data_IF_662804762488
#
_entry.id   IF_662804762488
#
_cell.length_a   1.000
_cell.length_b   1.000
_cell.length_c   1.000
_cell.angle_alpha   90.00
_cell.angle_beta   90.00
_cell.angle_gamma   90.00
#
_symmetry.space_group_name_H-M   'P 1'
#
loop_
_entity.id
_entity.type
_entity.pdbx_description
1 polymer ?
#
# COMPACT_ATOMS: atom_id res chain seq x y z
N UNK A 1 -3.22 2.35 20.77
CA UNK A 1 -3.31 2.40 20.14
C UNK A 1 -3.44 1.38 19.90
N UNK A 2 -3.64 2.12 19.84
CA UNK A 2 -4.72 1.54 19.47
C UNK A 2 -4.75 1.39 18.49
N UNK A 3 -4.69 0.42 18.01
CA UNK A 3 -4.50 0.08 17.64
C UNK A 3 -4.91 -1.30 17.26
N UNK A 4 -5.62 -1.38 17.44
CA UNK A 4 -6.07 -2.09 17.45
C UNK A 4 -6.68 -2.17 17.39
N UNK A 5 -7.60 -1.89 17.31
CA UNK A 5 -8.51 -2.51 16.41
C UNK A 5 -7.96 -3.04 15.07
N UNK A 6 -8.15 -3.80 15.14
CA UNK A 6 -8.02 -5.00 13.45
C UNK A 6 -6.98 -4.30 13.01
N UNK A 7 -5.98 -2.98 13.31
CA UNK A 7 -4.90 -2.58 12.88
C UNK A 7 -3.89 -3.65 13.05
N UNK A 8 -3.24 -4.05 11.61
CA UNK A 8 -2.72 -4.78 11.80
C UNK A 8 -1.39 -4.45 11.05
N UNK A 9 0.32 -3.92 11.33
CA UNK A 9 1.38 -4.18 10.07
C UNK A 9 1.85 -5.08 10.35
N UNK A 10 1.70 -5.69 9.06
CA UNK A 10 3.02 -7.02 9.11
C UNK A 10 3.74 -6.60 8.43
N UNK A 11 4.98 -6.86 8.73
CA UNK A 11 6.47 -6.19 7.86
C UNK A 11 6.97 -6.50 7.19
N UNK A 12 6.91 -6.58 6.12
CA UNK A 12 6.95 -7.54 5.17
C UNK A 12 8.81 -7.68 4.78
N UNK A 13 8.99 -8.62 4.84
CA UNK A 13 9.99 -8.55 4.90
C UNK A 13 11.18 -8.15 5.11
N UNK A 14 10.67 -7.56 4.61
CA UNK A 14 11.29 -7.19 4.75
C UNK A 14 12.11 -6.59 5.41
N UNK A 15 11.71 -6.63 5.06
CA UNK A 15 12.78 -5.83 5.32
C UNK A 15 13.54 -6.13 5.16
N UNK A 16 13.70 -6.80 5.19
CA UNK A 16 14.33 -6.78 4.91
C UNK A 16 15.08 -6.34 4.25
N UNK A 17 14.56 -6.83 3.47
CA UNK A 17 15.59 -5.44 3.08
C UNK A 17 16.28 -4.79 3.67
N UNK A 18 15.42 -4.42 3.85
CA UNK A 18 16.10 -3.31 3.55
C UNK A 18 17.06 -3.62 4.50
N UNK A 19 17.15 -4.06 5.43
CA UNK A 19 17.66 -4.16 5.99
C UNK A 19 18.84 -4.15 5.44
N UNK A 20 18.86 -4.79 4.95
CA UNK A 20 20.48 -5.09 4.29
C UNK A 20 20.53 -4.30 3.86
N UNK A 21 20.47 -2.94 3.84
CA UNK A 21 21.67 -2.70 2.69
C UNK A 21 21.91 -1.18 3.50
N UNK A 22 22.98 -0.49 3.07
CA UNK A 22 23.59 0.24 3.60
C UNK A 22 22.88 1.52 3.89
N UNK A 23 23.13 2.22 4.72
CA UNK A 23 22.37 3.93 4.63
C UNK A 23 22.41 4.68 3.72
N UNK A 24 23.36 4.54 3.61
CA UNK A 24 23.66 5.23 2.25
C UNK A 24 23.07 4.95 0.79
N UNK A 25 22.93 3.88 0.80
CA UNK A 25 22.43 3.21 -0.26
C UNK A 25 20.98 3.52 -0.44
N UNK A 26 20.58 3.41 1.06
CA UNK A 26 19.03 3.58 0.82
C UNK A 26 18.72 5.04 0.67
N UNK A 27 19.50 5.96 0.79
CA UNK A 27 18.94 7.45 0.74
C UNK A 27 19.36 8.10 -1.26
N UNK A 28 20.11 7.00 -1.78
CA UNK A 28 20.38 6.44 -3.01
C UNK A 28 19.48 6.00 -3.65
N UNK A 29 18.56 5.17 -2.95
CA UNK A 29 17.43 4.41 -3.57
C UNK A 29 16.71 5.40 -3.85
N UNK A 30 16.33 6.52 -3.06
CA UNK A 30 15.26 7.38 -3.42
C UNK A 30 15.57 8.32 -4.71
N UNK A 31 16.85 8.33 -4.82
CA UNK A 31 16.49 8.73 -6.23
C UNK A 31 17.08 8.44 -7.57
N UNK A 32 17.95 6.88 -7.17
CA UNK A 32 18.26 6.33 -8.25
C UNK A 32 17.83 4.84 -8.23
N UNK A 33 16.61 4.41 -7.34
CA UNK A 33 16.80 3.35 -6.99
C UNK A 33 14.75 3.18 -6.88
N UNK A 34 14.59 2.64 -5.94
CA UNK A 34 12.94 2.56 -6.45
C UNK A 34 12.08 3.31 -5.37
N UNK A 35 11.07 3.87 -5.82
CA UNK A 35 10.11 4.69 -5.17
C UNK A 35 9.44 3.15 -3.74
N UNK A 36 9.57 3.82 -2.62
CA UNK A 36 8.77 3.60 -1.45
C UNK A 36 7.29 3.42 -1.95
N UNK A 37 6.68 1.92 -1.70
CA UNK A 37 5.33 1.58 -1.73
C UNK A 37 4.87 0.63 -0.46
N UNK A 38 3.58 0.64 -0.43
CA UNK A 38 3.35 -0.46 0.97
C UNK A 38 2.21 -0.86 0.04
N UNK A 39 1.73 -2.42 0.74
CA UNK A 39 0.87 -3.20 0.33
C UNK A 39 -0.39 -2.96 0.84
N UNK A 40 -1.91 -2.88 0.50
CA UNK A 40 -2.72 -3.02 1.49
C UNK A 40 -3.81 -4.11 1.89
N UNK A 41 -4.18 -4.63 2.39
CA UNK A 41 -5.20 -5.47 1.67
C UNK A 41 -6.37 -6.05 3.36
N UNK A 42 -8.03 -6.42 2.90
CA UNK A 42 -8.63 -6.53 4.07
C UNK A 42 -8.43 -7.82 4.57
N UNK A 43 -8.35 -8.15 5.53
CA UNK A 43 -8.32 -9.72 6.22
C UNK A 43 -10.01 -10.68 5.70
N UNK A 44 -10.57 -10.02 6.10
CA UNK A 44 -11.93 -10.33 5.59
C UNK A 44 -12.27 -10.50 4.45
N UNK A 45 -11.61 -9.61 3.36
CA UNK A 45 -11.93 -9.58 1.90
C UNK A 45 -11.34 -10.99 1.23
N UNK A 46 -9.52 -10.94 1.71
CA UNK A 46 -8.39 -12.16 1.09
C UNK A 46 -8.98 -13.54 1.64
N UNK A 47 -9.96 -13.35 3.11
CA UNK A 47 -9.62 -15.02 3.82
C UNK A 47 -8.54 -15.64 3.45
N UNK A 48 -9.02 -16.91 3.43
CA UNK A 48 -7.99 -18.15 2.91
C UNK A 48 -7.08 -17.41 2.06
N UNK A 49 -7.49 -16.94 0.94
CA UNK A 49 -6.45 -16.33 -0.42
C UNK A 49 -5.40 -15.14 0.72
N UNK A 50 -5.61 -14.70 1.71
CA UNK A 50 -4.34 -13.50 2.54
C UNK A 50 -2.94 -14.26 1.53
N UNK A 51 -2.70 -14.93 2.34
CA UNK A 51 -0.97 -15.22 1.81
C UNK A 51 -0.52 -15.02 0.15
N UNK A 52 -1.53 -15.46 -0.52
CA UNK A 52 -0.96 -15.51 -1.90
C UNK A 52 -1.67 -14.39 -2.43
N UNK A 53 -2.38 -13.26 -1.79
CA UNK A 53 -2.64 -11.90 -2.07
C UNK A 53 -1.63 -11.33 -1.48
N UNK A 54 -0.83 -11.46 -0.37
CA UNK A 54 0.23 -10.77 0.32
C UNK A 54 1.34 -11.34 -0.77
N UNK A 55 1.43 -12.25 -1.45
CA UNK A 55 2.59 -12.87 -2.45
C UNK A 55 2.70 -11.92 -3.61
N UNK A 56 1.55 -11.81 -4.10
CA UNK A 56 1.22 -11.30 -5.23
C UNK A 56 1.52 -10.21 -5.27
N UNK A 57 0.73 -9.03 -4.16
CA UNK A 57 1.15 -7.71 -4.09
C UNK A 57 2.85 -7.54 -4.02
N UNK A 58 3.22 -8.49 -3.56
CA UNK A 58 5.10 -7.92 -3.41
C UNK A 58 5.60 -8.55 -4.51
N UNK A 59 5.04 -9.65 -5.50
CA UNK A 59 5.72 -9.77 -6.89
C UNK A 59 5.64 -8.51 -7.44
N UNK A 60 4.32 -7.57 -7.81
CA UNK A 60 3.50 -6.90 -8.71
C UNK A 60 4.69 -5.45 -8.35
N UNK A 61 4.62 -5.52 -7.04
CA UNK A 61 5.36 -3.80 -6.75
C UNK A 61 6.52 -4.30 -7.12
N UNK A 62 7.68 -5.22 -6.89
CA UNK A 62 8.44 -5.64 -7.52
C UNK A 62 8.64 -5.56 -8.87
N UNK A 63 7.79 -5.97 -9.76
CA UNK A 63 8.03 -6.18 -11.24
C UNK A 63 7.78 -4.53 -11.45
N UNK A 64 7.24 -3.97 -11.04
CA UNK A 64 6.68 -2.59 -11.69
C UNK A 64 7.70 -1.39 -10.89
N UNK A 65 8.46 -2.24 -10.07
CA UNK A 65 9.96 -1.19 -9.67
C UNK A 65 9.74 -0.26 -8.40
N UNK A 66 8.92 -0.52 -7.84
CA UNK A 66 8.50 -0.44 -6.09
C UNK A 66 9.43 -1.17 -4.98
N UNK A 67 9.42 -0.43 -4.50
CA UNK A 67 10.19 -0.75 -3.05
C UNK A 67 9.20 -1.04 -1.93
N UNK A 68 8.46 -2.13 -1.74
CA UNK A 68 7.39 -2.30 -1.09
C UNK A 68 8.35 -2.96 0.25
N UNK A 69 7.97 -1.60 1.17
CA UNK A 69 8.05 -1.52 2.41
C UNK A 69 7.09 -1.69 3.72
N UNK A 70 6.06 -2.73 3.49
CA UNK A 70 4.99 -2.72 4.56
C UNK A 70 4.03 -3.50 3.70
N UNK A 71 3.91 -4.14 4.62
CA UNK A 71 2.19 -4.72 4.18
C UNK A 71 1.10 -4.43 5.09
N UNK A 72 -0.05 -3.50 5.16
CA UNK A 72 -0.92 -3.77 6.14
C UNK A 72 -1.83 -3.77 5.70
N UNK A 73 -2.79 -4.71 6.94
CA UNK A 73 -3.63 -5.87 7.06
C UNK A 73 -4.53 -5.07 8.47
N UNK A 74 -5.76 -4.86 7.14
CA UNK A 74 -6.95 -4.23 8.28
C UNK A 74 -8.06 -5.67 8.65
N UNK A 75 -9.05 -5.81 9.25
CA UNK A 75 -9.48 -6.78 9.74
C UNK A 75 -10.96 -6.02 9.86
N UNK A 76 -11.92 -6.44 9.87
CA UNK A 76 -13.40 -6.24 10.22
C UNK A 76 -13.28 -5.24 11.09
N UNK A 77 -12.83 -5.09 12.37
CA UNK A 77 -12.51 -4.19 13.59
C UNK A 77 -12.67 -2.97 13.31
N UNK A 78 -11.60 -2.53 12.07
CA UNK A 78 -10.97 -1.36 11.57
C UNK A 78 -12.50 -0.59 11.42
N UNK A 79 -12.73 0.92 12.31
CA UNK A 79 -13.66 1.34 12.40
C UNK A 79 -13.37 2.47 10.59
N UNK A 80 -12.65 2.91 10.77
CA UNK A 80 -12.07 3.79 9.55
C UNK A 80 -11.07 3.56 8.80
N UNK A 81 -10.62 2.06 7.84
CA UNK A 81 -9.76 1.48 7.20
C UNK A 81 -8.89 2.58 6.33
N UNK A 82 -9.91 3.36 5.91
CA UNK A 82 -9.48 4.50 4.73
C UNK A 82 -8.35 5.61 5.41
N UNK A 83 -9.05 5.66 6.58
CA UNK A 83 -8.20 6.90 7.52
C UNK A 83 -6.90 6.08 8.61
N UNK A 84 -7.28 5.00 8.94
CA UNK A 84 -6.04 4.61 9.26
C UNK A 84 -4.78 3.97 8.14
N UNK A 85 -5.34 3.83 6.34
CA UNK A 85 -3.97 3.65 5.58
C UNK A 85 -3.81 5.15 5.27
N UNK A 86 -4.69 6.02 4.91
CA UNK A 86 -3.37 7.43 4.76
C UNK A 86 -3.07 7.85 5.57
N UNK A 87 -3.33 7.53 6.94
CA UNK A 87 -2.43 7.84 8.12
C UNK A 87 -0.90 7.31 8.16
N UNK A 88 -0.78 6.09 7.41
CA UNK A 88 0.11 5.40 6.93
C UNK A 88 0.83 5.54 6.49
N UNK A 89 0.36 6.11 4.99
CA UNK A 89 1.10 6.75 3.77
C UNK A 89 1.76 7.65 4.25
N UNK A 90 1.21 8.56 4.82
CA UNK A 90 1.57 10.18 5.74
C UNK A 90 2.78 9.29 6.48
N UNK A 91 2.65 8.61 7.33
CA UNK A 91 3.87 8.81 8.13
C UNK A 91 5.26 8.25 7.36
N UNK A 92 4.76 7.47 6.10
CA UNK A 92 5.90 6.23 5.56
C UNK A 92 6.47 6.99 4.58
N UNK A 93 5.80 8.25 4.17
CA UNK A 93 5.95 9.11 2.94
C UNK A 93 6.14 8.15 1.56
N UNK A 94 5.13 6.63 1.56
CA UNK A 94 5.29 6.01 0.28
C UNK A 94 4.49 7.03 -0.80
N UNK A 95 5.29 6.54 -2.13
CA UNK A 95 4.39 6.68 -3.45
C UNK A 95 3.50 6.24 -3.86
N UNK A 96 2.84 5.00 -3.52
CA UNK A 96 2.29 3.94 -4.19
C UNK A 96 2.12 2.81 -2.98
N UNK A 97 0.67 2.60 -3.04
CA UNK A 97 -0.18 1.34 -2.56
C UNK A 97 -0.56 0.58 -3.13
N UNK A 98 -0.18 -0.24 -2.92
CA UNK A 98 -0.64 -2.02 -3.88
C UNK A 98 -1.94 -2.61 -2.99
N UNK A 99 -2.78 -2.74 -3.86
CA UNK A 99 -4.10 -3.67 -3.12
C UNK A 99 -4.45 -4.93 -4.02
N UNK A 100 -5.03 -5.84 -3.58
CA UNK A 100 -5.42 -6.88 -4.46
C UNK A 100 -6.34 -6.46 -5.85
N UNK A 101 -7.68 -5.70 -5.30
CA UNK A 101 -8.66 -5.26 -6.17
C UNK A 101 -9.48 -3.96 -5.27
N UNK A 102 -10.01 -3.29 -6.03
CA UNK A 102 -10.86 -2.42 -5.60
C UNK A 102 -12.13 -2.57 -4.38
N UNK A 103 -12.35 -3.98 -4.23
CA UNK A 103 -13.31 -4.50 -3.08
C UNK A 103 -12.53 -4.54 -2.24
N UNK A 104 -11.45 -4.55 -1.47
CA UNK A 104 -10.53 -3.84 -0.41
C UNK A 104 -10.97 -2.53 0.37
N UNK A 105 -11.76 -1.66 -0.99
CA UNK A 105 -12.05 -0.78 -0.36
C UNK A 105 -13.49 -0.53 -0.13
N UNK A 106 -14.32 0.32 0.56
CA UNK A 106 -15.64 0.14 0.94
C UNK A 106 -16.25 0.88 -0.32
N UNK A 107 -15.89 1.40 -0.82
CA UNK A 107 -17.04 3.00 -1.56
C UNK A 107 -16.07 2.94 -2.97
N UNK A 108 -14.48 2.21 -3.19
CA UNK A 108 -13.96 2.24 -4.38
C UNK A 108 -12.76 3.24 -4.22
N UNK A 109 -11.90 3.71 -4.88
CA UNK A 109 -10.50 4.19 -4.70
C UNK A 109 -10.87 5.38 -3.50
N UNK A 110 -10.17 5.26 -2.30
CA UNK A 110 -10.66 6.79 -1.66
C UNK A 110 -10.35 8.31 -2.19
N UNK A 111 -10.73 8.75 -2.34
CA UNK A 111 -10.26 9.95 -3.04
C UNK A 111 -9.13 11.12 -2.26
N UNK A 112 -9.08 10.77 -0.59
CA UNK A 112 -7.73 11.10 0.45
C UNK A 112 -6.98 10.38 -0.18
N UNK A 113 -7.00 9.14 -0.24
CA UNK A 113 -5.70 8.50 -0.92
C UNK A 113 -5.23 8.71 -2.08
N UNK A 114 -5.96 8.67 -3.27
CA UNK A 114 -5.06 8.87 -4.48
C UNK A 114 -4.81 10.67 -4.50
N UNK A 115 -5.22 11.25 -3.37
CA UNK A 115 -4.54 12.39 -3.23
C UNK A 115 -3.10 12.89 -3.08
N UNK A 116 -2.66 11.60 -2.41
CA UNK A 116 -1.22 11.57 -1.90
C UNK A 116 -0.51 9.96 -2.51
N UNK A 117 -0.89 9.40 -3.04
CA UNK A 117 -0.58 8.39 -3.22
C UNK A 117 -0.93 7.65 -4.57
N UNK A 118 -0.10 7.05 -5.61
CA UNK A 118 -0.67 6.08 -6.69
C UNK A 118 -1.62 5.27 -5.97
N UNK A 119 -2.49 4.82 -6.57
CA UNK A 119 -3.14 3.20 -5.98
C UNK A 119 -2.89 2.37 -7.14
N UNK A 120 -2.57 1.16 -6.84
CA UNK A 120 -2.06 0.06 -8.20
C UNK A 120 -3.20 -1.03 -7.52
N UNK A 121 -3.77 -1.36 -8.37
CA UNK A 121 -4.38 -3.14 -8.33
C UNK A 121 -4.06 -4.25 -8.96
N UNK A 122 -4.13 -5.04 -8.73
CA UNK A 122 -3.83 -6.13 -9.43
C UNK A 122 -4.55 -7.13 -9.84
N UNK A 123 -5.91 -7.26 -9.86
CA UNK A 123 -6.90 -7.97 -10.17
C UNK A 123 -8.02 -6.77 -10.67
N UNK A 124 -8.62 -6.27 -11.53
CA UNK A 124 -7.64 -6.35 -12.69
C UNK A 124 -6.69 -5.20 -12.37
N UNK A 125 -5.46 -5.01 -13.30
CA UNK A 125 -4.33 -4.43 -13.32
C UNK A 125 -4.60 -3.57 -13.66
N UNK A 126 -4.72 -2.02 -12.83
CA UNK A 126 -4.92 -0.72 -13.13
C UNK A 126 -4.08 0.19 -12.02
N UNK A 127 -3.72 1.25 -12.66
CA UNK A 127 -3.24 2.17 -12.13
C UNK A 127 -3.93 3.46 -11.71
N UNK A 128 -4.30 3.78 -10.16
CA UNK A 128 -5.06 5.34 -10.37
C UNK A 128 -3.63 6.15 -9.55
N UNK A 129 -3.35 7.06 -10.67
CA UNK A 129 -2.77 7.87 -10.28
C UNK A 129 -2.73 9.21 -9.44
N UNK A 130 -2.05 9.29 -8.56
CA UNK A 130 -1.44 10.76 -7.29
C UNK A 130 -1.80 12.07 -8.46
N UNK A 131 -3.14 12.69 -8.09
CA UNK A 131 -3.66 14.06 -8.08
C UNK A 131 -2.17 14.98 -7.71
N UNK A 132 -1.70 15.61 -9.02
CA UNK A 132 -1.09 16.28 -9.49
C UNK A 132 -1.43 18.11 -8.63
N UNK A 133 -2.79 17.96 -9.22
CA UNK A 133 -3.24 19.46 -9.54
C UNK A 133 -3.94 19.32 -7.93
N UNK A 134 -4.52 18.38 -7.61
CA UNK A 134 -5.64 18.56 -6.60
C UNK A 134 -7.00 18.22 -6.86
N UNK A 135 -7.32 18.05 -8.24
CA UNK A 135 -8.81 17.67 -8.75
C UNK A 135 -8.73 16.13 -9.21
N UNK A 136 -10.28 15.76 -9.21
CA UNK A 136 -10.16 14.54 -8.96
C UNK A 136 -10.67 14.07 -10.09
N UNK A 137 -10.21 13.23 -10.81
CA UNK A 137 -10.78 12.73 -12.61
C UNK A 137 -12.04 12.43 -12.31
N UNK A 138 -12.91 12.91 -13.15
CA UNK A 138 -14.10 12.48 -13.27
C UNK A 138 -14.40 10.77 -13.53
N UNK A 139 -13.26 10.08 -13.99
CA UNK A 139 -13.82 9.06 -13.71
C UNK A 139 -13.67 8.14 -12.72
N UNK A 140 -13.08 8.78 -11.71
CA UNK A 140 -12.77 8.07 -10.47
C UNK A 140 -14.33 7.60 -9.63
#
# INVERSE_FOLDING_TARGET
>A
MRIDAGFVVVAVVSVAEAESRPDHLRGETTLFGKPPAIAYLRRDISGVRQQWHENALRGTALRLGYNLRKTIVLGPGSVNPTADLVAVVHRLRVEAVFVPGLEHFDAGVPRELVAIADVITVWPPRTFARWSSGRLPDTL
#
